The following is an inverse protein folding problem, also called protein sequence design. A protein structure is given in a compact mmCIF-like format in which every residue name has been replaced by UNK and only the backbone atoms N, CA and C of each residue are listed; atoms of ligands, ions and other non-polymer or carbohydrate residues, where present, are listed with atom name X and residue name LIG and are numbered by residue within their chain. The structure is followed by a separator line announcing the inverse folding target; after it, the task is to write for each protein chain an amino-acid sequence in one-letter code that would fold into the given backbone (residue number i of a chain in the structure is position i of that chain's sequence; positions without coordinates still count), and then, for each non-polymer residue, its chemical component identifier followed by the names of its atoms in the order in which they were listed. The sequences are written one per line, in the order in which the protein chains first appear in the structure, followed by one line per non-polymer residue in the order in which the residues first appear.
data_IF_733644170508
#
_entry.id   IF_733644170508
#
_cell.length_a   1.000
_cell.length_b   1.000
_cell.length_c   1.000
_cell.angle_alpha   90.00
_cell.angle_beta   90.00
_cell.angle_gamma   90.00
#
_symmetry.space_group_name_H-M   'P 1'
#
loop_
_entity.id
_entity.type
_entity.pdbx_description
1 polymer ?
#
# COMPACT_ATOMS: atom_id res chain seq x y z
N UNK A 1 -13.45 61.45 7.37
CA UNK A 1 -14.38 60.04 7.07
C UNK A 1 -14.23 59.36 6.36
N UNK A 2 -14.22 57.67 6.63
CA UNK A 2 -14.27 56.73 5.33
C UNK A 2 -12.58 56.07 5.09
N UNK A 3 -12.08 55.26 6.25
CA UNK A 3 -11.42 53.97 6.51
C UNK A 3 -11.89 52.89 6.06
N UNK A 4 -13.19 53.19 5.70
CA UNK A 4 -13.94 51.64 5.94
C UNK A 4 -14.29 51.02 4.35
N UNK A 5 -14.07 51.83 2.89
CA UNK A 5 -14.32 51.36 1.83
C UNK A 5 -12.89 50.44 1.09
N UNK A 6 -11.54 50.51 2.22
CA UNK A 6 -10.69 49.88 1.17
C UNK A 6 -10.94 47.92 1.92
N UNK A 7 -11.41 48.31 3.25
CA UNK A 7 -11.36 46.82 3.47
C UNK A 7 -12.74 45.73 3.63
N UNK A 8 -13.72 46.26 2.22
CA UNK A 8 -14.28 45.45 1.48
C UNK A 8 -14.20 44.64 0.37
N UNK A 9 -13.41 45.79 -0.41
CA UNK A 9 -12.57 44.71 -1.66
C UNK A 9 -11.37 43.64 -1.29
N UNK A 10 -10.41 44.09 -0.66
CA UNK A 10 -9.65 42.87 -0.44
C UNK A 10 -10.57 41.84 0.11
N UNK A 11 -11.07 41.89 0.52
CA UNK A 11 -11.82 40.33 1.44
C UNK A 11 -12.77 40.05 0.38
N UNK A 12 -13.07 40.46 -1.03
CA UNK A 12 -13.97 39.97 -2.04
C UNK A 12 -13.03 39.37 -2.83
N UNK A 13 -11.63 39.82 -2.86
CA UNK A 13 -10.45 38.77 -4.29
C UNK A 13 -10.11 37.56 -3.11
N UNK A 14 -10.03 37.59 -1.93
CA UNK A 14 -9.47 36.65 -1.34
C UNK A 14 -10.40 34.97 -1.33
N UNK A 15 -11.74 35.42 -1.51
CA UNK A 15 -12.42 34.55 -1.45
C UNK A 15 -13.06 33.50 -2.51
N UNK A 16 -12.34 34.01 -3.66
CA UNK A 16 -12.24 34.07 -5.47
C UNK A 16 -11.11 32.83 -5.51
N UNK A 17 -10.09 33.22 -4.67
CA UNK A 17 -8.87 32.46 -4.77
C UNK A 17 -8.67 31.01 -4.20
N UNK A 18 -9.41 31.74 -3.01
CA UNK A 18 -9.48 30.13 -2.15
C UNK A 18 -10.70 29.35 -2.60
N UNK A 19 -11.65 29.16 -3.56
CA UNK A 19 -12.48 28.39 -4.44
C UNK A 19 -11.56 27.92 -5.55
N UNK A 20 -10.67 28.65 -6.30
CA UNK A 20 -10.33 27.96 -7.14
C UNK A 20 -8.95 26.94 -6.95
N UNK A 21 -8.05 27.57 -5.91
CA UNK A 21 -7.13 26.36 -5.29
C UNK A 21 -7.67 25.00 -4.16
N UNK A 22 -9.12 25.16 -4.16
CA UNK A 22 -9.61 23.94 -3.57
C UNK A 22 -10.03 22.69 -4.73
N UNK A 23 -10.05 23.45 -5.53
CA UNK A 23 -11.01 22.70 -7.12
C UNK A 23 -9.81 21.89 -7.66
N UNK A 24 -8.56 22.66 -8.04
CA UNK A 24 -7.31 21.75 -8.72
C UNK A 24 -6.46 21.34 -7.66
N UNK A 25 -6.34 20.78 -5.88
CA UNK A 25 -6.08 20.05 -5.47
C UNK A 25 -6.93 18.92 -5.31
N UNK A 26 -8.23 18.52 -5.04
CA UNK A 26 -9.13 17.62 -5.69
C UNK A 26 -8.86 16.76 -6.74
N UNK A 27 -8.27 17.13 -7.49
CA UNK A 27 -8.32 16.32 -9.21
C UNK A 27 -7.02 15.79 -9.16
N UNK A 28 -6.04 16.02 -8.33
CA UNK A 28 -4.65 15.30 -7.97
C UNK A 28 -4.98 14.01 -7.28
N UNK A 29 -5.93 13.57 -6.80
CA UNK A 29 -6.05 12.53 -5.74
C UNK A 29 -6.74 11.44 -6.31
N UNK A 30 -7.39 11.49 -7.67
CA UNK A 30 -8.05 10.27 -8.63
C UNK A 30 -7.26 10.09 -9.36
N UNK A 31 -5.72 10.12 -9.35
CA UNK A 31 -4.39 9.26 -10.18
C UNK A 31 -4.29 7.59 -9.36
N UNK A 32 -5.68 6.95 -10.05
CA UNK A 32 -5.06 5.78 -10.19
C UNK A 32 -3.46 5.39 -10.16
N UNK A 33 -2.71 4.02 -9.20
CA UNK A 33 -1.81 3.92 -9.73
C UNK A 33 -1.66 3.46 -10.73
N UNK A 34 -0.26 3.73 -11.60
CA UNK A 34 -0.51 3.09 -12.93
C UNK A 34 -0.48 2.06 -12.80
N UNK A 35 -1.00 1.25 -13.94
CA UNK A 35 -0.75 -0.21 -14.33
C UNK A 35 0.48 -0.58 -14.48
N UNK A 36 0.73 -1.52 -13.22
CA UNK A 36 2.43 -1.98 -13.66
C UNK A 36 2.86 -2.51 -15.08
N UNK A 37 3.60 -1.98 -15.87
CA UNK A 37 4.17 -2.16 -16.52
C UNK A 37 4.40 -3.79 -16.76
N UNK A 38 3.58 -4.40 -17.85
CA UNK A 38 3.70 -5.94 -17.75
C UNK A 38 5.29 -6.68 -17.88
N UNK A 39 5.46 -6.79 -16.46
CA UNK A 39 6.56 -7.36 -15.98
C UNK A 39 6.81 -8.90 -15.95
N UNK A 40 8.08 -8.29 -16.68
CA UNK A 40 8.80 -10.24 -17.49
C UNK A 40 9.56 -10.09 -16.29
N UNK A 41 9.02 -11.14 -15.57
CA UNK A 41 10.56 -11.59 -14.85
C UNK A 41 11.17 -12.56 -15.82
N UNK A 42 12.85 -12.40 -15.74
CA UNK A 42 13.06 -12.91 -16.21
C UNK A 42 13.82 -14.50 -15.73
N UNK A 43 14.01 -14.88 -14.50
CA UNK A 43 14.04 -15.87 -13.65
C UNK A 43 13.24 -16.97 -13.81
N UNK A 44 11.96 -16.95 -14.58
CA UNK A 44 10.61 -17.58 -14.34
C UNK A 44 10.55 -18.47 -15.84
N UNK A 45 11.17 -17.82 -16.91
CA UNK A 45 10.81 -18.25 -18.18
C UNK A 45 10.50 -19.63 -18.87
N UNK A 46 11.35 -20.77 -18.04
CA UNK A 46 11.18 -21.77 -18.10
C UNK A 46 10.51 -22.34 -16.58
N UNK A 47 10.01 -21.69 -15.86
CA UNK A 47 9.46 -21.83 -14.34
C UNK A 47 8.00 -22.74 -14.67
N UNK A 48 8.01 -23.65 -14.17
CA UNK A 48 6.40 -24.61 -13.86
C UNK A 48 5.59 -23.56 -13.58
N UNK A 49 5.53 -22.61 -12.63
CA UNK A 49 4.62 -21.64 -12.14
C UNK A 49 4.48 -20.45 -12.99
N UNK A 50 5.40 -20.19 -14.26
CA UNK A 50 5.29 -19.30 -15.02
C UNK A 50 3.88 -18.36 -15.04
N UNK A 51 2.93 -18.95 -15.31
CA UNK A 51 1.90 -18.86 -15.86
C UNK A 51 1.39 -17.96 -13.91
N UNK A 52 1.20 -18.95 -12.98
CA UNK A 52 0.62 -18.53 -11.93
C UNK A 52 1.26 -17.52 -11.67
N UNK A 53 2.57 -17.33 -11.68
CA UNK A 53 3.26 -15.88 -11.26
C UNK A 53 3.00 -14.85 -12.10
N UNK A 54 2.87 -14.82 -12.97
CA UNK A 54 2.24 -14.16 -14.03
C UNK A 54 1.04 -13.38 -14.16
N UNK A 55 0.15 -14.54 -13.35
CA UNK A 55 -1.24 -13.80 -13.23
C UNK A 55 -1.14 -13.42 -12.14
N UNK A 56 -0.80 -13.54 -10.82
CA UNK A 56 -0.71 -13.22 -9.52
C UNK A 56 -0.65 -11.81 -9.58
N UNK A 57 0.69 -11.52 -9.92
CA UNK A 57 1.53 -10.46 -10.15
C UNK A 57 0.87 -9.28 -10.75
N UNK A 58 0.19 -9.74 -12.01
CA UNK A 58 -1.07 -9.04 -12.84
C UNK A 58 -2.11 -8.52 -11.94
N UNK A 59 -2.82 -9.35 -10.90
CA UNK A 59 -3.45 -9.24 -9.98
C UNK A 59 -3.06 -7.95 -8.60
N UNK A 60 -2.18 -7.57 -8.35
CA UNK A 60 -1.33 -6.78 -7.61
C UNK A 60 -1.11 -7.89 -6.71
N UNK A 61 -1.15 -8.63 -6.46
CA UNK A 61 -0.98 -9.77 -4.89
C UNK A 61 0.68 -10.48 -5.14
N UNK A 62 1.30 -10.68 -5.78
CA UNK A 62 2.62 -10.83 -5.52
C UNK A 62 3.82 -10.08 -6.56
N UNK A 63 4.53 -9.90 -5.64
CA UNK A 63 5.62 -9.40 -6.41
C UNK A 63 7.01 -9.48 -6.38
N UNK A 64 7.86 -9.13 -7.42
CA UNK A 64 9.00 -9.50 -7.63
C UNK A 64 10.48 -9.26 -6.31
N UNK A 65 10.96 -9.84 -6.11
CA UNK A 65 12.07 -8.72 -5.23
C UNK A 65 12.74 -7.87 -5.60
N UNK A 66 13.37 -7.82 -6.99
CA UNK A 66 13.65 -7.07 -7.76
C UNK A 66 13.27 -6.33 -8.88
N UNK A 67 13.66 -5.44 -9.56
CA UNK A 67 13.04 -5.24 -10.84
C UNK A 67 13.46 -6.26 -11.70
N UNK A 68 12.80 -6.90 -12.52
CA UNK A 68 12.79 -8.29 -13.73
C UNK A 68 13.04 -9.43 -12.91
N UNK A 69 13.26 -9.37 -11.80
CA UNK A 69 13.29 -10.51 -10.99
C UNK A 69 12.37 -11.15 -9.84
N UNK A 70 11.65 -12.34 -10.08
CA UNK A 70 10.94 -12.99 -8.78
C UNK A 70 11.59 -13.43 -7.92
N UNK A 71 12.34 -13.92 -8.04
CA UNK A 71 13.43 -15.12 -7.27
C UNK A 71 12.62 -16.22 -6.60
N UNK A 72 11.80 -16.86 -7.64
CA UNK A 72 10.91 -18.39 -6.78
C UNK A 72 11.41 -19.35 -6.26
N UNK A 73 12.77 -19.38 -6.15
CA UNK A 73 13.61 -20.55 -4.95
C UNK A 73 13.55 -19.74 -4.09
N UNK A 74 13.31 -18.43 -3.83
CA UNK A 74 13.65 -17.73 -2.55
C UNK A 74 12.67 -17.93 -1.68
N UNK A 75 13.11 -18.10 0.04
CA UNK A 75 11.74 -18.70 0.87
C UNK A 75 11.02 -17.48 1.28
N UNK A 76 10.34 -17.38 1.44
CA UNK A 76 9.22 -16.52 1.54
C UNK A 76 8.66 -16.48 3.15
N UNK A 77 8.97 -14.73 3.40
CA UNK A 77 9.16 -14.74 4.97
C UNK A 77 7.38 -14.70 5.40
N UNK A 78 6.91 -14.65 6.73
CA UNK A 78 5.28 -14.75 7.13
C UNK A 78 5.12 -13.89 6.95
N UNK A 79 5.79 -12.53 6.49
CA UNK A 79 5.28 -10.75 6.53
C UNK A 79 4.69 -10.86 4.80
N UNK A 80 5.71 -11.21 4.39
CA UNK A 80 5.44 -11.41 2.66
C UNK A 80 4.08 -12.24 2.44
N UNK A 81 3.50 -13.54 3.08
CA UNK A 81 2.50 -14.84 3.00
C UNK A 81 1.73 -14.06 3.53
N UNK A 82 1.76 -13.18 4.73
CA UNK A 82 0.56 -12.98 5.09
C UNK A 82 0.11 -11.64 4.45
N UNK A 83 0.55 -10.87 3.58
CA UNK A 83 0.56 -9.86 2.85
C UNK A 83 -0.32 -10.00 1.65
N UNK A 84 0.43 -10.96 0.99
CA UNK A 84 -0.05 -12.20 -0.58
C UNK A 84 -1.59 -12.26 -0.18
N UNK A 85 -1.49 -13.27 1.26
CA UNK A 85 -2.91 -13.56 1.66
C UNK A 85 -4.02 -12.37 1.87
N UNK A 86 -3.48 -11.75 2.63
CA UNK A 86 -4.80 -10.12 2.39
C UNK A 86 -4.81 -9.74 1.39
N UNK A 87 -4.35 -9.33 0.24
CA UNK A 87 -4.10 -8.88 -0.94
C UNK A 87 -4.83 -9.77 -1.88
N UNK A 88 -5.06 -11.16 -1.79
CA UNK A 88 -5.96 -12.19 -1.96
C UNK A 88 -7.19 -12.23 -1.68
N UNK A 89 -7.65 -11.75 -0.31
CA UNK A 89 -8.86 -11.53 0.17
C UNK A 89 -8.88 -10.36 0.00
N UNK A 90 -8.66 -9.23 -0.80
CA UNK A 90 -9.06 -7.86 -1.03
C UNK A 90 -9.16 -6.80 -0.04
N UNK A 91 -8.16 -7.12 1.19
CA UNK A 91 -8.21 -6.46 2.34
C UNK A 91 -7.19 -5.31 1.88
N UNK A 92 -7.26 -3.95 2.99
CA UNK A 92 -6.90 -3.04 2.39
C UNK A 92 -5.87 -2.92 4.18
N UNK A 93 -4.48 -1.83 3.62
CA UNK A 93 -3.91 -1.68 4.93
C UNK A 93 -4.37 -1.24 5.73
N UNK A 94 -4.15 -1.21 7.54
CA UNK A 94 -5.24 -0.47 7.95
C UNK A 94 -4.50 -0.18 9.18
N UNK A 95 -4.05 0.99 10.02
CA UNK A 95 -3.40 2.29 10.27
C UNK A 95 -3.78 1.49 12.14
N UNK A 96 -3.14 0.79 12.53
CA UNK A 96 -3.79 0.42 14.18
C UNK A 96 -2.91 1.80 15.25
N UNK A 97 -3.77 1.82 16.09
CA UNK A 97 -2.98 2.84 17.11
C UNK A 97 -2.24 2.56 18.01
N UNK A 98 -2.68 1.20 18.88
CA UNK A 98 -1.38 0.19 19.40
C UNK A 98 -1.28 -0.98 18.39
N UNK A 99 0.22 -1.40 18.37
CA UNK A 99 0.57 -2.51 17.45
C UNK A 99 0.26 -3.77 18.17
N UNK A 100 -0.35 -4.60 17.05
CA UNK A 100 -1.15 -6.08 17.80
C UNK A 100 0.53 -6.98 18.27
N UNK A 101 1.56 -6.39 17.24
CA UNK A 101 2.84 -7.49 17.69
C UNK A 101 4.17 -6.26 18.19
N UNK A 102 5.11 -7.26 18.54
CA UNK A 102 5.93 -6.26 18.96
C UNK A 102 6.93 -6.09 18.70
N UNK A 103 7.21 -6.92 17.38
CA UNK A 103 8.29 -7.12 16.51
C UNK A 103 8.19 -6.19 14.99
N UNK A 104 7.00 -5.94 14.61
CA UNK A 104 6.51 -5.67 13.39
C UNK A 104 6.56 -3.97 14.15
N UNK A 105 7.59 -3.29 13.19
CA UNK A 105 7.11 -1.54 13.19
C UNK A 105 6.75 -1.27 12.67
N UNK A 106 5.91 0.06 12.81
CA UNK A 106 5.14 0.91 12.33
C UNK A 106 5.06 1.34 10.72
N UNK A 107 6.93 1.43 10.51
CA UNK A 107 7.53 2.00 9.57
C UNK A 107 7.81 1.30 8.75
N UNK A 108 7.49 -0.37 8.84
CA UNK A 108 7.77 -1.02 8.14
C UNK A 108 6.27 -1.63 6.87
N UNK A 109 6.60 -2.12 5.69
CA UNK A 109 5.97 -1.59 4.31
C UNK A 109 4.86 -2.47 4.59
N UNK A 110 4.99 -3.99 5.60
CA UNK A 110 4.03 -5.37 5.41
C UNK A 110 3.21 -4.48 7.02
N UNK A 111 3.43 -3.82 8.07
CA UNK A 111 2.97 -2.73 9.02
C UNK A 111 1.25 -2.83 8.98
N UNK A 112 0.83 -2.79 8.07
CA UNK A 112 -0.78 -1.95 7.68
C UNK A 112 -1.67 -3.47 7.48
N UNK A 113 -0.50 -4.33 6.87
CA UNK A 113 -1.12 -5.47 6.32
C UNK A 113 -1.34 -6.36 7.51
N UNK A 114 -0.37 -6.58 8.47
CA UNK A 114 -0.47 -7.92 9.46
C UNK A 114 -1.31 -6.72 10.34
N UNK A 115 -1.62 -5.55 10.30
CA UNK A 115 -2.88 -5.12 11.21
C UNK A 115 -4.59 -5.64 10.61
N UNK A 116 -4.35 -5.42 9.62
CA UNK A 116 -5.50 -6.06 8.95
C UNK A 116 -6.00 -7.00 9.27
N UNK A 117 -5.19 -8.37 9.04
CA UNK A 117 -4.86 -9.77 9.37
C UNK A 117 -5.61 -9.80 10.79
N UNK A 118 -4.37 -9.32 11.53
CA UNK A 118 -4.89 -9.41 13.09
C UNK A 118 -6.04 -8.95 13.49
N UNK A 119 -6.82 -7.71 13.00
CA UNK A 119 -8.46 -7.66 13.71
C UNK A 119 -8.98 -8.44 13.17
N UNK A 120 -8.97 -9.13 11.85
CA UNK A 120 -9.73 -10.15 11.47
C UNK A 120 -9.62 -11.67 12.02
N UNK A 121 -8.48 -11.43 12.74
CA UNK A 121 -7.93 -13.03 13.20
C UNK A 121 -7.64 -13.83 12.52
N UNK A 122 -7.02 -13.60 11.51
CA UNK A 122 -7.24 -14.58 10.00
C UNK A 122 -5.20 -14.77 10.57
N UNK A 123 -4.69 -14.05 11.49
CA UNK A 123 -3.46 -14.37 11.56
C UNK A 123 -3.34 -14.20 13.12
N UNK A 124 -2.81 -15.47 13.74
CA UNK A 124 -2.86 -15.28 15.31
C UNK A 124 -1.33 -15.67 15.64
N UNK A 125 -0.97 -15.05 16.90
CA UNK A 125 0.35 -14.95 17.31
C UNK A 125 0.30 -14.75 18.91
N UNK A 126 1.11 -15.15 19.63
CA UNK A 126 0.97 -14.85 21.42
C UNK A 126 1.58 -13.64 21.48
N UNK A 127 2.43 -13.05 20.94
CA UNK A 127 3.01 -11.70 21.25
C UNK A 127 3.53 -10.97 20.01
N UNK A 128 4.28 -12.03 19.39
CA UNK A 128 5.32 -11.72 18.33
C UNK A 128 4.76 -12.60 17.00
N UNK A 129 4.82 -11.96 16.03
CA UNK A 129 4.28 -12.44 14.42
C UNK A 129 5.73 -13.21 14.02
N UNK A 130 6.78 -13.04 14.35
CA UNK A 130 8.21 -13.73 13.67
C UNK A 130 8.12 -13.04 12.25
N UNK A 131 8.13 -11.63 11.44
CA UNK A 131 7.15 -11.19 10.56
C UNK A 131 8.45 -11.39 9.23
N UNK A 132 9.89 -11.82 9.70
CA UNK A 132 11.34 -12.20 8.61
C UNK A 132 11.56 -13.81 9.32
N UNK A 133 10.78 -14.58 10.05
CA UNK A 133 10.91 -15.90 9.68
C UNK A 133 10.22 -16.66 8.29
N UNK A 134 10.81 -17.79 7.89
CA UNK A 134 10.90 -18.28 6.55
C UNK A 134 9.35 -19.35 7.12
N UNK A 135 8.21 -19.27 6.50
CA UNK A 135 6.92 -20.23 6.46
C UNK A 135 7.40 -21.63 6.02
N UNK A 136 7.18 -22.45 7.61
CA UNK A 136 7.84 -24.13 7.12
C UNK A 136 6.70 -24.55 6.42
#
# INVERSE_FOLDING_TARGET
MSSKRSRWLTRLTLSATAAITIFTTFTSYLAAPAAASGATFQDIAHSYAYQSIISLHAKGILNGTQPGYFSPKKAVTRAEWVTALDRTLGLEPVQAAVSSYRDVAKKTWYYGWIEAASQLNIVQGERLLHSNLIVP
#
